data_IF_015524201316
#
_entry.id   IF_015524201316
#
_cell.length_a   1.000
_cell.length_b   1.000
_cell.length_c   1.000
_cell.angle_alpha   90.00
_cell.angle_beta   90.00
_cell.angle_gamma   90.00
#
_symmetry.space_group_name_H-M   'P 1'
#
loop_
_entity.id
_entity.type
_entity.pdbx_description
1 polymer ?
#
# COMPACT_ATOMS: atom_id res chain seq x y z
N UNK A 1 -87.82 39.53 -4.76
CA UNK A 1 -87.78 39.18 -6.63
C UNK A 1 -86.81 37.75 -6.83
N UNK A 2 -87.66 37.57 -7.37
CA UNK A 2 -86.95 36.40 -8.54
C UNK A 2 -86.04 35.19 -7.85
N UNK A 3 -86.33 34.21 -8.19
CA UNK A 3 -87.23 32.97 -8.69
C UNK A 3 -86.86 31.74 -8.40
N UNK A 4 -88.46 30.99 -7.97
CA UNK A 4 -88.36 29.46 -8.42
C UNK A 4 -87.42 28.34 -8.16
N UNK A 5 -87.88 28.13 -7.15
CA UNK A 5 -88.22 26.56 -7.60
C UNK A 5 -87.65 25.40 -8.35
N UNK A 6 -87.21 24.25 -7.57
CA UNK A 6 -88.22 22.88 -6.56
C UNK A 6 -87.42 21.38 -7.60
N UNK A 7 -87.77 20.38 -6.53
CA UNK A 7 -87.48 19.41 -6.71
C UNK A 7 -86.31 18.23 -6.91
N UNK A 8 -85.22 17.68 -5.86
CA UNK A 8 -85.67 16.71 -5.81
C UNK A 8 -85.55 15.43 -7.02
N UNK A 9 -84.58 14.68 -6.98
CA UNK A 9 -84.66 13.31 -6.89
C UNK A 9 -83.14 13.25 -6.36
N UNK A 10 -83.04 11.92 -5.24
CA UNK A 10 -83.69 10.72 -5.19
C UNK A 10 -82.32 10.03 -5.67
N UNK A 11 -81.71 9.03 -4.80
CA UNK A 11 -81.12 7.78 -5.40
C UNK A 11 -80.02 7.82 -5.89
N UNK A 12 -78.65 7.45 -5.63
CA UNK A 12 -77.38 7.40 -5.93
C UNK A 12 -76.79 6.16 -4.33
N UNK A 13 -77.21 4.94 -4.75
CA UNK A 13 -76.80 3.61 -4.13
C UNK A 13 -75.98 3.19 -4.79
N UNK A 14 -74.57 2.44 -3.85
CA UNK A 14 -74.09 1.92 -4.95
C UNK A 14 -74.01 1.44 -6.29
N UNK A 15 -72.31 2.12 -6.61
CA UNK A 15 -71.44 1.91 -7.70
C UNK A 15 -70.03 1.95 -7.95
N UNK A 16 -69.44 1.97 -6.60
CA UNK A 16 -67.58 1.83 -6.08
C UNK A 16 -67.16 0.43 -6.57
N UNK A 17 -68.41 -0.72 -6.15
CA UNK A 17 -67.59 -2.13 -6.73
C UNK A 17 -67.11 -2.49 -7.77
N UNK A 18 -67.45 -2.09 -9.24
CA UNK A 18 -67.13 -2.54 -10.29
C UNK A 18 -65.90 -2.04 -10.79
N UNK A 19 -65.57 -0.66 -10.45
CA UNK A 19 -64.12 0.08 -10.47
C UNK A 19 -63.24 -0.99 -9.73
N UNK A 20 -62.98 -1.49 -8.86
CA UNK A 20 -62.10 -2.53 -7.83
C UNK A 20 -61.74 -3.96 -8.75
N UNK A 21 -62.52 -4.03 -9.31
CA UNK A 21 -62.78 -5.02 -10.26
C UNK A 21 -61.37 -5.77 -11.52
N UNK A 22 -61.33 -4.27 -12.02
CA UNK A 22 -61.23 -4.02 -13.24
C UNK A 22 -59.39 -3.56 -12.92
N UNK A 23 -59.21 -3.06 -11.71
CA UNK A 23 -57.12 -2.36 -11.48
C UNK A 23 -56.63 -3.62 -10.86
N UNK A 24 -57.51 -5.21 -10.32
CA UNK A 24 -56.49 -6.19 -10.08
C UNK A 24 -56.44 -6.77 -10.80
N UNK A 25 -56.22 -6.72 -12.13
CA UNK A 25 -56.12 -8.25 -13.33
C UNK A 25 -54.67 -7.37 -14.25
N UNK A 26 -53.89 -6.25 -13.77
CA UNK A 26 -53.12 -5.83 -14.29
C UNK A 26 -52.19 -5.93 -13.80
N UNK A 27 -51.57 -6.39 -13.09
CA UNK A 27 -50.55 -6.38 -11.96
C UNK A 27 -49.80 -7.55 -11.78
N UNK A 28 -49.72 -8.48 -12.74
CA UNK A 28 -48.84 -9.94 -13.23
C UNK A 28 -47.49 -9.49 -13.00
N UNK A 29 -46.62 -9.96 -12.44
CA UNK A 29 -45.41 -10.14 -12.54
C UNK A 29 -44.74 -11.12 -13.24
N UNK A 30 -44.74 -10.60 -14.83
CA UNK A 30 -43.87 -11.31 -15.66
C UNK A 30 -44.03 -10.39 -17.22
N UNK A 31 -44.54 -9.00 -17.51
CA UNK A 31 -44.42 -8.42 -18.69
C UNK A 31 -43.53 -7.68 -18.64
N UNK A 32 -42.64 -7.87 -19.43
CA UNK A 32 -41.50 -7.05 -19.70
C UNK A 32 -42.01 -5.92 -20.67
N UNK A 33 -41.77 -4.49 -20.19
CA UNK A 33 -42.16 -3.34 -20.69
C UNK A 33 -41.61 -3.22 -22.37
N UNK A 34 -42.69 -2.92 -23.18
CA UNK A 34 -42.10 -3.00 -24.62
C UNK A 34 -40.73 -1.83 -24.81
N UNK A 35 -39.74 -2.29 -24.46
CA UNK A 35 -38.35 -1.27 -24.96
C UNK A 35 -39.09 -0.82 -25.99
N UNK A 36 -39.18 1.02 -25.98
CA UNK A 36 -39.45 1.92 -26.83
C UNK A 36 -38.28 2.30 -28.22
N UNK A 37 -39.23 1.35 -28.98
CA UNK A 37 -38.48 1.60 -30.47
C UNK A 37 -38.27 2.90 -31.13
N UNK A 38 -36.40 3.75 -31.12
CA UNK A 38 -36.00 4.65 -31.65
C UNK A 38 -36.35 4.84 -33.32
N UNK A 39 -36.97 5.35 -34.11
CA UNK A 39 -37.00 5.70 -35.18
C UNK A 39 -35.52 5.88 -36.01
N UNK A 40 -35.01 5.28 -37.24
CA UNK A 40 -33.92 5.58 -37.78
C UNK A 40 -34.02 6.67 -38.38
N UNK A 41 -32.56 7.40 -38.00
CA UNK A 41 -32.69 8.72 -39.16
C UNK A 41 -32.65 8.61 -40.45
N UNK A 42 -33.67 9.91 -41.19
CA UNK A 42 -33.21 9.93 -42.57
C UNK A 42 -32.42 9.57 -43.43
N UNK A 43 -30.66 10.26 -42.79
CA UNK A 43 -29.34 10.18 -42.95
C UNK A 43 -28.90 9.11 -43.01
N UNK A 44 -29.00 8.18 -42.49
CA UNK A 44 -28.60 6.60 -41.89
C UNK A 44 -27.78 7.08 -41.11
N UNK A 45 -26.87 7.84 -40.89
CA UNK A 45 -26.05 8.80 -39.97
C UNK A 45 -26.37 8.78 -38.69
N UNK A 46 -25.37 8.00 -37.44
CA UNK A 46 -25.62 8.87 -35.86
C UNK A 46 -24.69 9.23 -35.63
N UNK A 47 -24.61 10.43 -35.60
CA UNK A 47 -23.29 10.89 -35.03
C UNK A 47 -22.97 10.82 -33.30
N UNK A 48 -23.93 10.04 -32.81
CA UNK A 48 -23.88 10.09 -31.07
C UNK A 48 -24.03 8.55 -30.43
N UNK A 49 -23.41 7.69 -29.59
CA UNK A 49 -23.90 6.36 -29.38
C UNK A 49 -25.00 6.89 -28.02
N UNK A 50 -26.42 6.10 -28.50
CA UNK A 50 -27.39 6.10 -27.50
C UNK A 50 -26.75 5.81 -26.44
N UNK A 51 -27.13 6.27 -25.10
CA UNK A 51 -27.16 6.49 -24.01
C UNK A 51 -27.95 4.75 -23.26
N UNK A 52 -27.92 3.50 -23.41
CA UNK A 52 -28.69 2.86 -23.59
C UNK A 52 -28.80 2.07 -21.45
N UNK A 53 -28.27 3.27 -20.44
CA UNK A 53 -28.17 3.09 -19.36
C UNK A 53 -28.45 4.18 -18.66
N UNK A 54 -28.85 4.46 -17.21
CA UNK A 54 -29.06 5.35 -16.63
C UNK A 54 -27.98 6.34 -16.01
N UNK A 55 -27.78 7.33 -16.06
CA UNK A 55 -26.89 7.65 -15.44
C UNK A 55 -26.50 7.06 -13.85
N UNK A 56 -28.01 7.03 -13.02
CA UNK A 56 -27.96 6.45 -11.42
C UNK A 56 -27.54 5.09 -11.50
N UNK A 57 -27.25 4.32 -12.63
CA UNK A 57 -26.61 2.94 -13.17
C UNK A 57 -25.16 2.97 -12.35
N UNK A 58 -24.76 4.08 -12.89
CA UNK A 58 -23.32 4.39 -12.42
C UNK A 58 -23.22 4.27 -10.65
N UNK A 59 -22.44 3.63 -9.87
CA UNK A 59 -22.20 3.59 -8.99
C UNK A 59 -21.39 4.37 -8.70
N UNK A 60 -21.84 5.52 -8.10
CA UNK A 60 -21.15 6.40 -7.35
C UNK A 60 -20.13 5.73 -6.06
N UNK A 61 -18.83 5.23 -6.58
CA UNK A 61 -18.15 4.73 -5.12
C UNK A 61 -17.89 6.29 -3.95
N UNK A 62 -18.19 5.50 -3.01
CA UNK A 62 -17.88 6.36 -1.64
C UNK A 62 -16.86 6.32 -1.78
N UNK A 63 -16.35 7.10 -2.19
CA UNK A 63 -14.49 7.49 -1.83
C UNK A 63 -13.31 6.73 -0.70
N UNK A 64 -12.60 6.21 -0.99
CA UNK A 64 -12.17 5.49 0.00
C UNK A 64 -11.84 6.90 1.26
N UNK A 65 -12.40 6.76 2.33
CA UNK A 65 -12.80 7.87 3.44
C UNK A 65 -12.33 6.42 4.19
N UNK A 66 -11.42 6.15 4.75
CA UNK A 66 -10.70 5.87 6.07
C UNK A 66 -11.34 6.59 6.72
N UNK A 67 -11.48 5.45 7.88
CA UNK A 67 -11.99 6.22 9.34
C UNK A 67 -10.90 6.45 9.91
N UNK A 68 -10.93 7.38 10.84
CA UNK A 68 -9.94 8.42 11.78
C UNK A 68 -9.09 7.05 12.45
N UNK A 69 -9.90 6.10 13.75
CA UNK A 69 -8.79 4.70 13.73
C UNK A 69 -8.06 4.19 12.97
N UNK A 70 -8.47 3.76 11.46
CA UNK A 70 -7.21 3.30 10.83
C UNK A 70 -6.47 4.15 10.64
N UNK A 71 -6.75 6.01 10.42
CA UNK A 71 -5.17 6.12 10.12
C UNK A 71 -4.75 6.37 11.19
N UNK A 72 -4.99 6.50 12.59
CA UNK A 72 -4.19 6.92 13.32
C UNK A 72 -3.51 5.11 13.91
N UNK A 73 -3.82 3.89 13.34
CA UNK A 73 -3.05 2.82 13.21
C UNK A 73 -2.24 2.69 12.38
N UNK A 74 -2.37 3.35 11.45
CA UNK A 74 -1.00 3.36 10.02
C UNK A 74 -0.29 4.61 10.24
N UNK A 75 -0.76 5.64 11.31
CA UNK A 75 0.43 6.46 11.82
C UNK A 75 0.99 5.26 12.46
N UNK A 76 0.23 4.89 13.25
CA UNK A 76 1.31 4.11 14.06
C UNK A 76 2.50 3.18 13.97
N UNK A 77 1.55 2.13 12.79
CA UNK A 77 2.59 1.42 12.04
C UNK A 77 3.81 2.29 11.45
N UNK A 78 3.74 3.42 10.66
CA UNK A 78 4.67 3.83 9.83
C UNK A 78 5.84 4.52 10.86
N UNK A 79 5.70 5.26 12.75
CA UNK A 79 6.40 5.52 13.47
C UNK A 79 7.14 4.62 13.61
N UNK A 80 6.98 3.17 14.26
CA UNK A 80 7.18 1.56 14.06
C UNK A 80 8.19 1.42 13.35
N UNK A 81 8.00 1.55 12.23
CA UNK A 81 9.24 0.92 11.36
C UNK A 81 9.78 1.89 10.85
N UNK A 82 9.88 3.36 10.74
CA UNK A 82 10.84 4.62 10.94
C UNK A 82 12.00 4.19 12.08
N UNK A 83 11.29 3.94 13.81
CA UNK A 83 12.03 3.53 14.79
C UNK A 83 13.11 2.40 14.23
N UNK A 84 12.40 1.32 13.93
CA UNK A 84 13.17 -0.15 13.69
C UNK A 84 14.38 0.08 12.44
N UNK A 85 14.08 0.84 11.54
CA UNK A 85 14.97 1.48 10.20
C UNK A 85 16.05 2.32 11.23
N UNK A 86 15.71 3.06 11.90
CA UNK A 86 16.61 3.82 12.41
C UNK A 86 17.80 3.06 13.20
N UNK A 87 17.51 2.41 13.79
CA UNK A 87 17.91 1.43 14.85
C UNK A 87 18.75 0.46 14.08
N UNK A 88 17.93 -0.49 13.11
CA UNK A 88 19.25 -1.05 12.13
C UNK A 88 20.28 -0.41 11.42
N UNK A 89 20.17 0.70 11.56
CA UNK A 89 20.79 2.12 10.58
C UNK A 89 22.03 2.10 11.90
N UNK A 90 21.17 2.63 12.50
CA UNK A 90 22.89 2.64 13.97
C UNK A 90 23.73 1.91 13.81
N UNK A 91 23.01 0.56 13.95
CA UNK A 91 24.01 -1.07 14.20
C UNK A 91 24.81 -1.18 13.44
N UNK A 92 24.07 -1.18 11.74
CA UNK A 92 24.66 -0.93 10.83
C UNK A 92 26.20 -0.06 11.02
N UNK A 93 26.38 1.13 11.03
CA UNK A 93 27.03 2.44 11.37
C UNK A 93 28.12 2.07 12.52
N UNK A 94 27.68 1.38 13.75
CA UNK A 94 28.19 0.92 14.78
C UNK A 94 29.28 0.29 14.31
N UNK A 95 28.92 -1.08 13.59
CA UNK A 95 29.30 -2.24 13.38
C UNK A 95 30.54 -1.70 12.33
N UNK A 96 30.36 -0.77 11.33
CA UNK A 96 31.22 -0.73 10.37
C UNK A 96 32.57 0.47 11.20
N UNK A 97 32.27 1.53 12.11
CA UNK A 97 33.27 2.05 13.05
C UNK A 97 34.10 1.17 13.75
N UNK A 98 33.38 0.33 14.95
CA UNK A 98 34.11 -0.83 15.04
C UNK A 98 35.14 -1.25 14.35
N UNK A 99 34.72 -1.54 13.21
CA UNK A 99 35.78 -2.34 12.49
C UNK A 99 37.02 -1.71 12.14
N UNK A 100 36.32 -0.32 11.56
CA UNK A 100 37.06 0.90 11.26
C UNK A 100 38.51 0.90 12.26
N UNK A 101 38.07 0.83 13.40
CA UNK A 101 38.82 1.21 14.41
C UNK A 101 39.65 -0.02 15.00
N UNK A 102 39.11 -1.25 14.96
CA UNK A 102 39.90 -2.32 14.69
C UNK A 102 40.97 -2.52 13.63
N UNK A 103 41.11 -2.06 12.70
CA UNK A 103 41.41 -2.17 11.65
C UNK A 103 42.85 -1.13 11.81
N UNK A 104 42.43 0.03 12.49
CA UNK A 104 43.19 1.09 12.62
C UNK A 104 44.50 0.53 13.76
N UNK A 105 44.14 0.01 14.67
CA UNK A 105 44.97 -0.70 16.10
C UNK A 105 45.40 -1.88 15.95
N UNK A 106 45.23 -2.47 14.45
CA UNK A 106 46.36 -3.52 14.22
C UNK A 106 46.79 -3.08 13.11
N UNK A 107 47.03 -2.02 12.29
CA UNK A 107 47.69 -1.00 11.28
C UNK A 107 48.85 -0.57 12.27
N UNK A 108 48.23 -0.12 13.02
CA UNK A 108 49.40 0.61 14.26
C UNK A 108 50.39 -0.34 15.63
N UNK A 109 50.04 -1.68 15.50
CA UNK A 109 50.56 -2.58 15.99
C UNK A 109 51.50 -3.18 15.27
N UNK A 110 51.14 -3.10 13.93
CA UNK A 110 51.82 -3.93 12.82
C UNK A 110 53.05 -2.24 12.56
N UNK A 111 52.77 -1.03 12.58
CA UNK A 111 53.98 -0.26 12.15
C UNK A 111 55.23 -0.65 13.44
N UNK A 112 54.31 -0.71 14.60
CA UNK A 112 55.35 -0.82 16.02
C UNK A 112 56.41 -2.10 15.75
N UNK A 113 55.78 -3.23 15.41
CA UNK A 113 56.08 -4.51 15.28
C UNK A 113 57.30 -4.34 14.19
N UNK A 114 56.91 -3.88 13.26
CA UNK A 114 58.04 -3.05 12.17
C UNK A 114 58.96 -2.70 13.04
N UNK A 115 58.96 -1.20 13.63
CA UNK A 115 59.79 -0.88 14.49
C UNK A 115 60.94 -1.52 15.43
N UNK A 116 59.95 -2.53 15.85
CA UNK A 116 60.87 -3.23 17.19
C UNK A 116 61.67 -4.62 15.76
N UNK A 117 60.89 -4.54 15.25
CA UNK A 117 61.77 -6.09 13.93
C UNK A 117 62.94 -5.31 13.81
N UNK A 118 63.03 -3.90 13.21
CA UNK A 118 64.42 -3.47 12.70
C UNK A 118 65.49 -3.25 13.69
N UNK A 119 64.78 -2.88 14.97
CA UNK A 119 65.68 -2.83 15.87
C UNK A 119 66.37 -5.15 15.92
N UNK A 120 67.16 -4.99 15.58
CA UNK A 120 67.82 -5.94 15.84
C UNK A 120 68.86 -6.52 16.95
N UNK A 121 68.09 -7.84 17.84
CA UNK A 121 69.26 -7.78 19.02
C UNK A 121 69.87 -8.45 19.01
N UNK A 122 71.71 -8.01 19.00
CA UNK A 122 72.53 -8.73 18.54
C UNK A 122 72.74 -10.18 19.39
N UNK A 123 72.94 -11.24 18.81
CA UNK A 123 73.12 -12.39 19.55
C UNK A 123 75.04 -12.92 20.24
N UNK A 124 74.95 -12.35 21.18
CA UNK A 124 76.21 -12.29 22.13
C UNK A 124 76.64 -13.89 22.11
N UNK A 125 76.02 -14.84 21.94
CA UNK A 125 76.43 -16.22 22.66
C UNK A 125 76.57 -17.54 21.60
N UNK A 126 77.81 -17.79 20.81
CA UNK A 126 77.68 -18.88 19.90
C UNK A 126 76.76 -20.07 20.26
N UNK A 127 77.21 -20.65 21.61
CA UNK A 127 76.33 -21.80 21.54
C UNK A 127 74.59 -21.55 21.45
N UNK A 128 74.37 -20.52 21.38
CA UNK A 128 72.56 -20.33 21.03
C UNK A 128 72.56 -20.44 19.57
N UNK A 129 73.42 -20.07 18.70
CA UNK A 129 72.98 -20.12 17.39
C UNK A 129 73.34 -22.10 17.12
N UNK A 130 73.99 -22.68 17.57
CA UNK A 130 74.32 -23.93 17.54
C UNK A 130 73.35 -25.02 18.14
N UNK A 131 72.12 -24.08 18.65
CA UNK A 131 71.34 -24.95 19.30
C UNK A 131 69.90 -25.01 18.78
N UNK A 132 69.92 -23.77 17.95
CA UNK A 132 67.91 -23.26 17.13
C UNK A 132 68.21 -24.22 15.57
N UNK A 133 66.66 -24.32 15.84
CA UNK A 133 66.50 -24.94 14.15
C UNK A 133 67.13 -24.83 12.95
N UNK A 134 67.07 -25.18 11.91
CA UNK A 134 67.48 -24.73 10.58
C UNK A 134 66.57 -23.73 10.48
N UNK A 135 65.26 -23.60 10.39
CA UNK A 135 64.26 -22.74 9.96
C UNK A 135 64.95 -21.41 10.52
N UNK A 136 64.99 -21.32 11.47
CA UNK A 136 65.04 -20.04 12.79
C UNK A 136 66.53 -18.95 12.27
N UNK A 137 67.40 -20.03 12.01
CA UNK A 137 68.57 -19.61 11.24
C UNK A 137 68.40 -18.84 10.31
N UNK A 138 67.21 -18.90 9.68
CA UNK A 138 67.25 -18.27 7.72
C UNK A 138 66.75 -16.71 8.18
N UNK A 139 66.15 -16.57 9.06
CA UNK A 139 65.75 -15.17 9.73
C UNK A 139 67.13 -14.37 9.96
N UNK A 140 68.51 -14.85 10.59
CA UNK A 140 69.17 -14.48 10.93
C UNK A 140 70.42 -13.37 10.12
N UNK A 141 70.26 -12.20 10.15
CA UNK A 141 71.26 -11.92 8.55
C UNK A 141 72.65 -11.37 9.76
N UNK A 142 73.27 -11.77 9.02
CA UNK A 142 74.77 -11.32 9.04
C UNK A 142 75.37 -10.37 8.45
N UNK A 143 75.72 -9.24 9.43
CA UNK A 143 75.89 -7.99 9.34
C UNK A 143 77.28 -7.35 10.07
#
# INVERSE_FOLDING_TARGET
RVWKTDYCAAHFRSSIAVFHCVYRYCNSPGMAKPKSVRGKPKSGRVWKTTRTKRYSSIRRDKGLRSTWEEKVALKTELQNLRVADAERRAQRAKRKEAKRLAEEARAERKKENERRAEVVVPIKNMRKLKKMKKSQLRSIETR
#
